data_IF_028694720331
#
_entry.id   IF_028694720331
#
_cell.length_a   1.000
_cell.length_b   1.000
_cell.length_c   1.000
_cell.angle_alpha   90.00
_cell.angle_beta   90.00
_cell.angle_gamma   90.00
#
_symmetry.space_group_name_H-M   'P 1'
#
loop_
_entity.id
_entity.type
_entity.pdbx_description
1 polymer ?
#
# COMPACT_ATOMS: atom_id res chain seq x y z
N UNK A 1 9.91 -75.67 -1.88
CA UNK A 1 8.62 -75.24 -1.47
C UNK A 1 9.08 -74.16 -0.71
N UNK A 2 9.15 -72.85 -1.84
CA UNK A 2 9.82 -71.90 -0.69
C UNK A 2 8.73 -70.62 -1.51
N UNK A 3 8.14 -69.78 -0.34
CA UNK A 3 7.42 -68.73 -0.23
C UNK A 3 7.72 -67.03 -0.87
N UNK A 4 7.30 -66.73 -2.05
CA UNK A 4 8.34 -65.30 -1.72
C UNK A 4 7.45 -64.17 -0.81
N UNK A 5 8.84 -63.90 -0.52
CA UNK A 5 9.04 -62.28 0.36
C UNK A 5 7.90 -61.10 -0.01
N UNK A 6 6.74 -60.50 0.14
CA UNK A 6 5.86 -59.33 -0.32
C UNK A 6 6.93 -58.52 -0.24
N UNK A 7 7.27 -57.09 -1.06
CA UNK A 7 7.96 -56.32 -1.23
C UNK A 7 7.10 -54.65 -0.87
N UNK A 8 7.04 -54.31 0.66
CA UNK A 8 6.11 -53.05 0.24
C UNK A 8 6.31 -51.93 0.14
N UNK A 9 5.98 -51.15 -0.82
CA UNK A 9 6.32 -50.72 -1.65
C UNK A 9 6.14 -48.79 -0.58
N UNK A 10 7.18 -48.10 -0.83
CA UNK A 10 7.08 -46.60 0.32
C UNK A 10 5.87 -46.18 0.12
N UNK A 11 5.49 -45.85 0.86
CA UNK A 11 4.04 -44.45 0.09
C UNK A 11 5.04 -43.41 0.19
N UNK A 12 4.59 -42.84 -0.48
CA UNK A 12 5.01 -40.95 -0.68
C UNK A 12 3.64 -40.42 -0.30
N UNK A 13 4.21 -39.35 1.14
CA UNK A 13 3.53 -38.74 1.50
C UNK A 13 3.27 -37.44 0.28
N UNK A 14 2.59 -37.43 -0.70
CA UNK A 14 2.25 -36.30 -1.14
C UNK A 14 2.34 -34.98 -0.55
N UNK A 15 2.93 -34.14 -0.11
CA UNK A 15 3.05 -33.11 0.91
C UNK A 15 2.28 -32.30 -0.48
N UNK A 16 0.86 -31.78 0.14
CA UNK A 16 0.40 -31.16 -0.68
C UNK A 16 0.74 -29.64 -0.44
N UNK A 17 1.81 -29.43 -1.94
CA UNK A 17 2.11 -28.05 -2.05
C UNK A 17 0.97 -26.84 -2.12
N UNK A 18 0.78 -26.26 -0.73
CA UNK A 18 0.12 -25.11 -0.34
C UNK A 18 0.36 -24.02 -1.04
N UNK A 19 -0.29 -23.35 -2.09
CA UNK A 19 0.16 -22.31 -3.39
C UNK A 19 -0.32 -21.42 -2.23
N UNK A 20 0.97 -20.94 -1.46
CA UNK A 20 1.07 -19.50 -1.27
C UNK A 20 1.37 -18.62 -2.07
N UNK A 21 0.22 -17.61 -2.26
CA UNK A 21 -0.10 -16.69 -2.95
C UNK A 21 1.49 -15.81 -2.52
N UNK A 22 2.57 -15.16 -2.62
CA UNK A 22 3.35 -14.92 -2.11
C UNK A 22 3.33 -13.29 -1.80
N UNK A 23 3.29 -12.58 -0.63
CA UNK A 23 2.86 -11.13 -0.07
C UNK A 23 3.14 -10.21 -0.44
N UNK A 24 2.86 -9.46 -1.23
CA UNK A 24 3.41 -8.35 -1.94
C UNK A 24 3.88 -7.57 -1.63
N UNK A 25 4.04 -7.21 -0.19
CA UNK A 25 4.63 -6.63 0.98
C UNK A 25 5.19 -7.32 1.88
N UNK A 26 6.61 -7.42 2.25
CA UNK A 26 6.71 -8.33 3.60
C UNK A 26 7.84 -7.05 4.37
N UNK A 27 7.58 -6.82 5.73
CA UNK A 27 8.56 -6.25 6.46
C UNK A 27 8.94 -6.77 7.54
N UNK A 28 9.85 -7.42 7.55
CA UNK A 28 10.91 -8.89 8.62
C UNK A 28 11.49 -7.91 9.21
N UNK A 29 11.58 -8.13 10.37
CA UNK A 29 12.31 -7.78 11.65
C UNK A 29 12.77 -6.33 11.74
N UNK A 30 12.40 -5.36 11.28
CA UNK A 30 12.43 -3.80 10.92
C UNK A 30 12.59 -3.19 12.04
N UNK A 31 13.75 -2.55 12.06
CA UNK A 31 13.79 -1.69 13.31
C UNK A 31 14.32 -0.62 13.28
N UNK A 32 13.46 0.44 13.87
CA UNK A 32 14.46 1.79 13.27
C UNK A 32 14.64 2.42 14.49
N UNK A 33 15.54 3.23 14.45
CA UNK A 33 16.00 4.44 15.98
C UNK A 33 16.17 5.95 15.58
N UNK A 34 16.09 6.90 16.23
CA UNK A 34 15.92 8.61 16.01
C UNK A 34 17.28 8.78 17.15
N UNK A 35 17.85 9.37 16.94
CA UNK A 35 18.42 10.83 17.88
C UNK A 35 17.76 11.19 18.63
N UNK A 36 17.52 11.16 20.11
CA UNK A 36 16.78 11.81 20.88
C UNK A 36 17.92 12.43 22.33
N UNK A 37 18.11 13.59 21.48
CA UNK A 37 19.23 14.21 22.63
C UNK A 37 20.49 13.64 22.79
N UNK A 38 21.19 13.28 24.02
CA UNK A 38 22.09 12.41 24.27
C UNK A 38 21.69 10.87 23.88
N UNK A 39 20.62 10.41 24.02
CA UNK A 39 19.77 8.82 23.80
C UNK A 39 19.67 8.31 22.35
N UNK A 40 19.23 7.70 21.97
CA UNK A 40 18.51 6.85 21.16
C UNK A 40 17.34 6.18 21.29
N UNK A 41 16.42 7.32 20.30
CA UNK A 41 14.84 6.43 20.64
C UNK A 41 14.76 5.20 19.49
N UNK A 42 14.26 3.81 20.14
CA UNK A 42 13.73 3.43 19.10
C UNK A 42 12.31 3.24 19.09
N UNK A 43 11.67 3.29 17.71
CA UNK A 43 10.65 3.65 17.18
C UNK A 43 10.04 2.45 16.49
N UNK A 44 10.93 1.31 15.95
CA UNK A 44 9.96 0.32 15.13
C UNK A 44 11.28 -0.90 15.82
N UNK A 45 10.71 -1.62 16.42
CA UNK A 45 11.55 -2.79 17.43
C UNK A 45 11.12 -4.32 16.62
N UNK A 46 11.92 -4.82 16.04
CA UNK A 46 11.10 -6.46 15.66
C UNK A 46 10.39 -6.06 14.80
N UNK A 47 9.75 -5.45 14.49
CA UNK A 47 8.92 -5.21 13.49
C UNK A 47 8.27 -6.16 12.25
N UNK A 48 7.26 -6.93 12.70
CA UNK A 48 7.09 -8.23 11.61
C UNK A 48 4.97 -7.32 10.51
N UNK A 49 5.50 -7.19 8.92
CA UNK A 49 4.36 -7.31 8.85
C UNK A 49 4.49 -7.74 7.57
N UNK A 50 3.13 -9.12 7.08
CA UNK A 50 2.84 -9.17 5.43
C UNK A 50 1.65 -8.60 5.18
N UNK A 51 1.32 -8.30 3.45
CA UNK A 51 0.16 -8.32 3.44
C UNK A 51 0.01 -8.96 1.79
N UNK A 52 -1.15 -9.53 1.81
CA UNK A 52 -1.12 -10.48 0.48
C UNK A 52 -2.05 -9.58 -0.49
N UNK A 53 -1.74 -10.14 -2.42
CA UNK A 53 -2.10 -9.03 -3.16
C UNK A 53 -3.86 -9.09 -2.87
N UNK A 54 -4.38 -7.54 -2.83
CA UNK A 54 -5.65 -7.50 -2.57
C UNK A 54 -6.29 -8.13 -1.13
N UNK A 55 -5.73 -7.96 0.41
CA UNK A 55 -5.55 -7.50 1.48
C UNK A 55 -5.25 -6.24 1.74
N UNK A 56 -6.36 -5.82 2.86
CA UNK A 56 -6.57 -4.53 3.27
C UNK A 56 -6.54 -4.79 4.67
N UNK A 57 -4.81 -4.40 5.24
CA UNK A 57 -4.65 -4.26 6.78
C UNK A 57 -4.36 -2.95 6.70
N UNK A 58 -5.50 -2.57 8.31
CA UNK A 58 -5.39 -0.87 8.73
C UNK A 58 -4.76 -0.97 9.96
N UNK A 59 -4.05 -0.17 10.25
CA UNK A 59 -2.97 0.30 11.12
C UNK A 59 -3.38 1.29 12.32
N UNK A 60 -3.78 1.19 13.44
CA UNK A 60 -3.94 2.29 14.30
C UNK A 60 -2.99 2.56 15.29
N UNK A 61 -3.11 3.05 16.19
CA UNK A 61 -2.19 3.25 17.41
C UNK A 61 -2.22 4.88 17.58
N UNK A 62 -1.13 5.24 18.81
CA UNK A 62 -1.33 6.74 19.67
C UNK A 62 -0.46 7.50 18.29
N UNK A 63 -0.72 9.09 18.59
CA UNK A 63 0.29 9.78 18.37
C UNK A 63 1.85 9.90 18.14
N UNK A 64 2.70 9.78 17.75
CA UNK A 64 3.64 9.28 17.75
C UNK A 64 4.25 7.36 18.24
N UNK A 65 3.85 6.93 18.07
CA UNK A 65 3.48 5.44 18.30
C UNK A 65 4.79 4.65 16.42
N UNK A 66 5.19 5.66 16.17
CA UNK A 66 6.00 5.45 14.72
C UNK A 66 5.12 4.72 13.29
N UNK A 67 4.02 5.14 13.21
CA UNK A 67 3.05 4.93 12.24
C UNK A 67 3.43 5.39 10.83
N UNK A 68 3.98 6.35 10.81
CA UNK A 68 4.65 7.45 9.53
C UNK A 68 5.75 7.08 9.45
N UNK A 69 7.04 6.63 10.78
CA UNK A 69 8.36 5.67 10.59
C UNK A 69 7.80 4.42 9.75
N UNK A 70 7.03 3.73 10.03
CA UNK A 70 6.15 2.05 9.52
C UNK A 70 6.05 2.31 7.74
N UNK A 71 5.29 3.64 7.79
CA UNK A 71 4.82 3.75 6.29
C UNK A 71 6.19 4.09 5.52
N UNK A 72 6.82 5.07 6.20
CA UNK A 72 8.43 5.31 5.36
C UNK A 72 9.13 4.13 5.23
N UNK A 73 9.22 3.46 5.95
CA UNK A 73 9.86 1.92 5.65
C UNK A 73 9.10 1.27 4.27
N UNK A 74 7.77 0.44 4.59
CA UNK A 74 7.32 0.18 3.37
C UNK A 74 7.39 0.57 2.48
N UNK A 75 7.10 2.18 2.63
CA UNK A 75 7.52 2.68 1.38
C UNK A 75 8.82 2.50 0.50
N UNK A 76 9.29 2.17 0.96
CA UNK A 76 11.08 2.50 0.49
C UNK A 76 11.56 3.78 0.35
N UNK A 77 10.98 4.54 1.32
CA UNK A 77 11.74 6.22 1.88
C UNK A 77 12.26 6.12 2.59
N UNK A 78 12.40 5.41 3.54
CA UNK A 78 13.66 5.15 4.92
C UNK A 78 13.73 3.51 4.30
N UNK A 79 15.62 3.35 4.72
CA UNK A 79 15.47 1.75 5.31
C UNK A 79 15.40 1.56 6.91
N UNK A 80 15.21 0.64 6.98
CA UNK A 80 15.68 0.42 8.51
C UNK A 80 16.84 0.44 8.70
N UNK A 81 17.32 0.02 10.11
CA UNK A 81 18.57 0.24 10.80
C UNK A 81 18.72 -1.51 10.68
N UNK A 82 17.87 -2.14 10.64
CA UNK A 82 18.25 -3.53 10.63
C UNK A 82 16.67 -4.57 10.28
N UNK A 83 16.74 -5.65 9.44
CA UNK A 83 15.65 -6.12 8.94
C UNK A 83 15.70 -6.00 7.47
N UNK A 84 14.55 -6.43 6.97
CA UNK A 84 14.12 -6.05 5.30
C UNK A 84 12.67 -6.16 5.26
N UNK A 85 12.87 -5.06 3.64
CA UNK A 85 11.33 -4.88 3.02
C UNK A 85 11.80 -5.64 1.66
N UNK A 86 10.60 -6.78 1.63
CA UNK A 86 10.37 -6.94 0.29
C UNK A 86 8.98 -6.83 -0.39
N UNK A 87 8.84 -6.02 -1.93
CA UNK A 87 7.90 -5.91 -2.35
C UNK A 87 7.97 -6.49 -3.29
N UNK A 88 6.43 -6.91 -3.59
CA UNK A 88 6.30 -8.35 -5.05
C UNK A 88 7.26 -8.88 -5.49
N UNK A 89 7.87 -9.72 -4.04
CA UNK A 89 8.60 -10.84 -4.40
C UNK A 89 9.82 -10.15 -4.45
N UNK A 90 10.60 -8.88 -4.64
CA UNK A 90 11.91 -8.27 -4.87
C UNK A 90 12.56 -7.76 -3.18
N UNK A 91 13.33 -8.84 -2.90
CA UNK A 91 14.24 -7.83 -1.90
C UNK A 91 15.03 -6.78 -1.90
N UNK A 92 14.74 -5.59 -0.95
CA UNK A 92 15.55 -4.43 -1.06
C UNK A 92 17.03 -4.30 -0.19
N UNK A 93 17.09 -4.49 0.25
CA UNK A 93 18.42 -4.41 1.75
C UNK A 93 19.07 -4.35 1.11
N UNK A 94 19.72 -4.77 -0.15
CA UNK A 94 21.15 -4.77 -0.78
C UNK A 94 20.91 -3.30 -1.82
N UNK A 95 20.04 -2.94 -2.14
CA UNK A 95 19.67 -1.99 -3.45
C UNK A 95 20.40 -0.58 -2.86
N UNK A 96 20.95 0.09 -3.61
CA UNK A 96 21.30 1.49 -4.39
C UNK A 96 19.79 2.28 -4.36
N UNK A 97 19.80 3.51 -3.91
CA UNK A 97 18.65 4.20 -3.77
C UNK A 97 18.04 4.21 -4.97
N UNK A 98 18.92 4.06 -6.20
CA UNK A 98 18.35 4.43 -7.23
C UNK A 98 17.97 3.07 -8.13
N UNK A 99 17.52 1.99 -7.58
CA UNK A 99 17.08 0.82 -7.42
C UNK A 99 15.78 1.03 -6.89
N UNK A 100 15.68 1.15 -5.43
CA UNK A 100 14.73 1.28 -4.44
C UNK A 100 13.83 2.89 -5.10
N UNK A 101 14.62 3.57 -5.86
CA UNK A 101 13.64 4.35 -6.84
C UNK A 101 12.92 3.68 -8.30
N UNK A 102 13.64 2.60 -8.15
CA UNK A 102 12.80 2.53 -9.38
C UNK A 102 11.53 1.43 -8.66
N UNK A 103 11.94 0.19 -8.08
CA UNK A 103 10.85 -0.33 -7.24
C UNK A 103 9.92 0.80 -6.99
N UNK A 104 9.98 1.17 -6.28
CA UNK A 104 8.85 2.31 -5.70
C UNK A 104 7.96 3.00 -6.87
N UNK A 105 8.85 3.34 -7.74
CA UNK A 105 8.13 4.40 -8.98
C UNK A 105 7.34 3.25 -9.63
N UNK A 106 7.72 1.59 -9.72
CA UNK A 106 7.20 0.73 -10.05
C UNK A 106 5.79 0.19 -9.25
N UNK A 107 6.18 0.16 -8.52
CA UNK A 107 5.23 -1.20 -7.44
C UNK A 107 4.61 -0.89 -6.00
N UNK A 108 4.96 0.96 -6.05
CA UNK A 108 4.20 1.41 -4.74
C UNK A 108 3.39 2.35 -5.38
N UNK A 109 2.28 2.83 -4.49
CA UNK A 109 1.95 4.24 -4.82
C UNK A 109 0.92 4.57 -3.13
N UNK A 110 1.27 5.53 -3.26
CA UNK A 110 0.55 6.59 -2.06
C UNK A 110 -0.65 7.31 -2.25
N UNK A 111 -1.59 7.40 -1.15
CA UNK A 111 -2.58 8.16 -0.72
C UNK A 111 -2.37 9.02 0.51
N UNK A 112 -2.40 10.18 0.17
CA UNK A 112 -2.12 11.07 1.63
C UNK A 112 -3.05 11.35 1.86
N UNK A 113 -3.64 12.16 3.78
CA UNK A 113 -4.52 13.02 4.50
C UNK A 113 -4.31 13.68 3.60
N UNK A 114 -3.92 14.59 3.10
CA UNK A 114 -4.00 16.13 1.66
C UNK A 114 -3.78 15.08 0.26
N UNK A 115 -4.67 15.32 -0.72
CA UNK A 115 -4.36 14.90 -2.05
C UNK A 115 -2.85 15.37 -2.43
N UNK A 116 -2.80 16.60 -2.01
CA UNK A 116 -1.72 17.19 -2.45
C UNK A 116 -1.43 17.11 -4.58
N UNK A 117 -2.62 17.73 -4.99
CA UNK A 117 -2.71 17.63 -5.88
C UNK A 117 -1.98 19.03 -6.57
N UNK A 118 -1.21 19.29 -7.79
CA UNK A 118 -0.65 20.26 -8.10
C UNK A 118 -1.78 21.24 -8.56
N UNK A 119 -1.44 22.45 -8.18
CA UNK A 119 -2.86 23.52 -8.44
C UNK A 119 -3.13 24.09 -9.98
N UNK A 120 -1.98 23.74 -10.66
CA UNK A 120 -2.14 24.00 -12.40
C UNK A 120 -2.43 23.11 -13.14
N UNK A 121 -2.87 22.05 -13.09
CA UNK A 121 -3.31 20.74 -13.43
C UNK A 121 -4.42 20.25 -12.77
N UNK A 122 -5.50 20.11 -14.34
CA UNK A 122 -6.55 19.43 -14.07
C UNK A 122 -6.43 17.96 -13.71
N UNK A 123 -7.73 17.68 -13.16
CA UNK A 123 -7.70 16.35 -12.34
C UNK A 123 -7.52 15.14 -13.39
N UNK A 124 -7.66 15.29 -15.02
CA UNK A 124 -7.22 13.88 -15.83
C UNK A 124 -4.88 13.97 -15.86
N UNK A 125 -4.84 15.69 -16.08
CA UNK A 125 -3.74 15.68 -15.84
C UNK A 125 -2.32 15.48 -14.93
N UNK A 126 -3.82 15.50 -13.84
CA UNK A 126 -2.59 14.64 -12.58
C UNK A 126 -2.63 13.17 -12.54
N UNK A 127 -3.07 12.66 -13.66
CA UNK A 127 -2.85 11.50 -13.86
C UNK A 127 -2.60 10.97 -14.75
N UNK A 128 -2.47 11.61 -15.86
CA UNK A 128 -1.64 11.86 -17.12
C UNK A 128 -0.04 11.98 -16.42
N UNK A 129 0.14 13.21 -15.60
CA UNK A 129 1.57 13.33 -14.96
C UNK A 129 2.00 11.74 -14.60
N UNK A 130 1.52 11.04 -13.97
CA UNK A 130 1.83 9.48 -13.31
C UNK A 130 2.46 8.42 -14.84
N UNK A 131 1.70 8.34 -16.06
CA UNK A 131 1.91 7.99 -17.47
C UNK A 131 3.44 8.71 -17.50
N UNK A 132 3.27 10.09 -17.73
CA UNK A 132 4.59 10.90 -17.69
C UNK A 132 5.79 10.05 -17.14
N UNK A 133 5.76 10.14 -16.18
CA UNK A 133 6.85 9.66 -14.87
C UNK A 133 7.10 8.29 -15.10
N UNK A 134 6.22 7.38 -15.65
CA UNK A 134 6.85 6.23 -16.29
C UNK A 134 7.14 6.05 -17.47
N UNK A 135 7.92 7.16 -18.02
CA UNK A 135 7.98 7.07 -19.69
C UNK A 135 7.03 6.60 -20.91
N UNK A 136 5.87 6.24 -20.30
CA UNK A 136 4.52 6.02 -21.13
C UNK A 136 4.23 7.27 -21.91
N UNK A 137 3.86 7.25 -23.45
CA UNK A 137 3.17 8.32 -24.53
C UNK A 137 1.94 7.24 -24.95
N UNK A 138 1.50 8.92 -25.91
CA UNK A 138 0.70 8.36 -26.64
C UNK A 138 -0.90 8.41 -26.09
N UNK A 139 -1.94 8.68 -26.85
CA UNK A 139 -3.17 8.65 -26.56
C UNK A 139 -3.80 7.56 -25.21
N UNK A 140 -2.84 6.00 -25.41
CA UNK A 140 -3.62 5.38 -23.92
C UNK A 140 -3.28 5.81 -22.80
N UNK A 141 -2.73 6.73 -22.51
CA UNK A 141 -2.40 6.82 -21.15
C UNK A 141 -3.30 7.99 -21.16
N UNK A 142 -3.85 9.14 -21.58
CA UNK A 142 -5.28 9.94 -21.32
C UNK A 142 -6.55 8.80 -21.30
N UNK A 143 -6.55 7.99 -22.51
CA UNK A 143 -7.44 6.94 -22.27
C UNK A 143 -8.13 6.36 -20.90
N UNK A 144 -6.27 5.94 -20.42
CA UNK A 144 -6.28 5.41 -18.99
C UNK A 144 -6.87 6.40 -17.87
N UNK A 145 -6.56 7.32 -18.31
CA UNK A 145 -6.90 8.29 -16.93
C UNK A 145 -8.21 8.46 -17.00
N UNK A 146 -8.52 8.95 -18.11
CA UNK A 146 -10.39 9.14 -17.57
C UNK A 146 -10.46 8.00 -17.45
N UNK A 147 -10.66 6.75 -17.85
CA UNK A 147 -11.22 5.55 -17.65
C UNK A 147 -11.09 5.30 -15.67
N UNK A 148 -9.88 5.76 -15.49
CA UNK A 148 -9.65 5.64 -14.03
C UNK A 148 -10.22 6.81 -13.00
N UNK A 149 -10.83 7.86 -13.45
CA UNK A 149 -11.78 8.95 -13.45
C UNK A 149 -12.82 8.64 -13.11
N UNK A 150 -13.55 8.07 -13.94
CA UNK A 150 -14.21 7.17 -14.03
C UNK A 150 -14.95 6.38 -13.01
N UNK A 151 -14.03 5.26 -12.71
CA UNK A 151 -14.21 4.29 -11.31
C UNK A 151 -14.00 4.95 -10.26
N UNK A 152 -13.95 6.34 -9.92
CA UNK A 152 -14.21 6.73 -8.81
C UNK A 152 -15.00 7.99 -9.09
N UNK A 153 -16.09 7.87 -10.03
CA UNK A 153 -17.10 9.10 -10.27
C UNK A 153 -16.72 10.43 -10.42
N UNK A 154 -15.76 10.35 -11.15
CA UNK A 154 -14.83 11.87 -11.57
C UNK A 154 -15.05 12.15 -13.26
N UNK A 155 -15.87 11.57 -14.07
CA UNK A 155 -15.95 11.08 -15.19
C UNK A 155 -16.14 12.82 -15.59
N UNK A 156 -17.51 13.46 -14.91
CA UNK A 156 -17.72 15.04 -15.23
C UNK A 156 -16.81 16.18 -14.91
N UNK A 157 -15.79 15.59 -13.67
CA UNK A 157 -14.67 16.57 -13.49
C UNK A 157 -13.53 16.22 -13.83
N UNK A 158 -13.30 15.72 -14.91
CA UNK A 158 -11.47 15.44 -15.60
C UNK A 158 -11.19 16.55 -15.92
N UNK A 159 -12.04 17.68 -16.53
CA UNK A 159 -11.18 19.15 -16.67
C UNK A 159 -11.42 19.98 -15.57
N UNK A 160 -11.40 19.92 -14.56
CA UNK A 160 -11.53 20.94 -13.36
C UNK A 160 -10.60 20.80 -12.58
N UNK A 161 -9.75 21.82 -12.14
CA UNK A 161 -8.88 22.27 -11.69
C UNK A 161 -8.87 21.97 -10.35
N UNK A 162 -7.77 21.53 -9.05
CA UNK A 162 -8.08 21.21 -8.02
C UNK A 162 -9.05 22.51 -6.82
N UNK A 163 -9.03 23.53 -7.29
CA UNK A 163 -9.93 24.66 -6.43
C UNK A 163 -11.06 25.14 -6.94
N UNK A 164 -11.59 23.69 -8.21
CA UNK A 164 -12.91 23.53 -8.29
C UNK A 164 -14.09 22.41 -8.20
N UNK A 165 -12.81 21.53 -7.32
CA UNK A 165 -13.20 20.37 -6.60
C UNK A 165 -13.62 20.46 -4.76
N UNK A 166 -14.71 19.79 -4.31
CA UNK A 166 -14.51 19.75 -3.19
C UNK A 166 -13.47 19.05 -2.13
N UNK A 167 -13.26 18.70 -1.20
CA UNK A 167 -12.24 17.78 -0.59
C UNK A 167 -12.70 16.79 -1.11
N UNK A 168 -13.97 15.96 -0.72
CA UNK A 168 -14.07 14.40 -1.34
C UNK A 168 -13.59 13.86 -2.53
N UNK A 169 -14.06 14.84 -3.59
CA UNK A 169 -13.50 15.11 -5.06
C UNK A 169 -12.12 15.33 -5.24
N UNK A 170 -11.32 16.19 -4.62
CA UNK A 170 -9.93 16.00 -4.43
C UNK A 170 -8.97 14.94 -4.13
N UNK A 171 -9.56 14.12 -3.32
CA UNK A 171 -9.45 13.26 -2.55
C UNK A 171 -9.75 11.97 -3.14
N UNK A 172 -10.24 11.88 -3.92
CA UNK A 172 -11.06 10.89 -4.89
C UNK A 172 -10.17 10.78 -6.15
N UNK A 173 -9.68 12.20 -6.78
CA UNK A 173 -8.04 12.40 -7.84
C UNK A 173 -6.93 11.38 -7.54
N UNK A 174 -6.85 12.22 -5.91
CA UNK A 174 -5.60 11.54 -4.77
C UNK A 174 -5.55 9.88 -5.14
N UNK A 175 -6.85 8.88 -5.01
CA UNK A 175 -6.80 7.51 -5.11
C UNK A 175 -6.89 7.48 -6.69
N UNK A 176 -7.29 8.13 -7.21
CA UNK A 176 -7.10 7.56 -9.13
C UNK A 176 -5.74 7.80 -9.36
N UNK A 177 -5.18 8.69 -9.01
CA UNK A 177 -3.61 9.32 -9.18
C UNK A 177 -2.82 7.90 -8.93
N UNK A 178 -2.82 7.32 -7.45
CA UNK A 178 -2.32 6.28 -7.23
C UNK A 178 -2.44 4.92 -8.25
N UNK A 179 -3.97 4.87 -8.29
CA UNK A 179 -4.58 3.65 -9.29
C UNK A 179 -3.77 3.74 -10.73
N UNK A 180 -3.54 5.04 -11.12
CA UNK A 180 -2.97 5.36 -12.47
C UNK A 180 -1.90 4.55 -12.30
N UNK A 181 -1.02 4.52 -11.55
CA UNK A 181 0.47 3.83 -11.56
C UNK A 181 0.47 1.90 -11.25
N UNK A 182 -0.73 1.41 -11.23
CA UNK A 182 -1.36 0.33 -11.08
C UNK A 182 -0.45 -0.67 -10.15
N UNK A 183 -0.10 0.27 -8.76
CA UNK A 183 0.46 -0.39 -8.18
C UNK A 183 0.36 -2.19 -7.51
N UNK A 184 1.59 -2.41 -7.14
CA UNK A 184 1.36 -4.11 -6.44
C UNK A 184 1.19 -4.13 -4.78
N UNK A 185 1.52 -2.45 -4.31
CA UNK A 185 1.11 -2.18 -2.93
C UNK A 185 0.56 -0.57 -2.77
N UNK A 186 -0.15 -0.61 -2.30
CA UNK A 186 -0.81 0.96 -1.82
C UNK A 186 -0.65 1.35 -0.21
N UNK A 187 -0.10 2.11 -0.41
CA UNK A 187 0.13 3.17 1.34
C UNK A 187 -1.03 3.85 1.28
N UNK A 188 -2.03 3.98 2.20
CA UNK A 188 -2.60 4.98 2.78
C UNK A 188 -2.66 5.93 4.01
N UNK A 189 -2.28 6.82 4.46
CA UNK A 189 -1.86 7.79 5.20
C UNK A 189 -3.29 8.76 6.27
N UNK A 190 -3.88 8.62 6.71
CA UNK A 190 -4.72 8.86 6.96
C UNK A 190 -6.09 9.51 6.06
N UNK A 191 -6.58 8.69 5.12
CA UNK A 191 -7.37 8.92 3.74
C UNK A 191 -8.65 9.81 3.84
N UNK A 192 -9.09 9.38 5.11
CA UNK A 192 -10.23 9.73 5.43
C UNK A 192 -10.34 10.66 6.46
N UNK A 193 -9.43 10.98 6.72
CA UNK A 193 -9.03 12.26 8.56
C UNK A 193 -9.72 13.68 8.14
N UNK A 194 -9.79 14.18 6.76
CA UNK A 194 -10.21 15.67 6.72
C UNK A 194 -11.99 15.72 5.73
N UNK A 195 -12.33 14.46 5.76
CA UNK A 195 -13.44 14.54 5.41
C UNK A 195 -14.75 14.38 6.68
N UNK A 196 -15.90 14.83 6.45
CA UNK A 196 -17.50 14.40 6.89
C UNK A 196 -17.31 12.66 7.04
N UNK A 197 -18.20 12.45 7.47
CA UNK A 197 -18.19 10.58 7.55
C UNK A 197 -18.82 9.97 6.98
N UNK A 198 -19.83 10.89 6.09
CA UNK A 198 -20.49 10.03 4.69
C UNK A 198 -19.33 10.09 3.52
N UNK A 199 -18.62 11.27 3.43
CA UNK A 199 -17.44 11.06 2.37
C UNK A 199 -16.46 10.14 3.09
N UNK A 200 -15.87 10.13 3.77
CA UNK A 200 -15.53 9.24 4.58
C UNK A 200 -15.45 7.92 4.29
N UNK A 201 -16.50 6.86 4.50
CA UNK A 201 -16.99 6.07 3.81
C UNK A 201 -17.03 5.72 2.32
N UNK A 202 -17.74 7.42 1.83
CA UNK A 202 -17.15 6.63 0.59
C UNK A 202 -16.01 6.88 -0.15
N UNK A 203 -14.76 7.49 0.42
CA UNK A 203 -13.45 6.77 -0.15
C UNK A 203 -13.08 6.06 1.04
N UNK A 204 -13.61 4.91 1.68
CA UNK A 204 -12.83 4.17 2.20
C UNK A 204 -13.07 2.90 1.08
N UNK A 205 -14.61 3.43 0.94
CA UNK A 205 -15.36 1.81 -0.01
C UNK A 205 -14.39 1.83 -1.46
N UNK A 206 -14.27 2.68 -2.06
CA UNK A 206 -13.31 2.97 -3.43
C UNK A 206 -11.76 2.59 -3.35
N UNK A 207 -11.18 2.76 -1.87
CA UNK A 207 -10.05 2.26 -1.86
C UNK A 207 -10.15 0.51 -1.75
N UNK A 208 -11.49 0.48 -0.90
CA UNK A 208 -11.31 -1.19 -0.72
C UNK A 208 -11.59 -2.14 -1.98
N UNK A 209 -12.66 -1.36 -2.59
CA UNK A 209 -12.90 -1.84 -4.41
C UNK A 209 -11.84 -1.85 -4.91
N UNK A 210 -11.12 -1.04 -5.20
CA UNK A 210 -10.04 -0.33 -6.04
C UNK A 210 -9.00 -1.58 -5.59
N UNK A 211 -9.07 -2.00 -4.15
CA UNK A 211 -7.60 -2.92 -3.77
C UNK A 211 -7.99 -4.62 -4.22
N UNK A 212 -9.19 -4.99 -4.33
CA UNK A 212 -9.59 -5.99 -4.32
C UNK A 212 -9.85 -6.44 -5.63
N UNK A 213 -10.74 -5.31 -6.40
CA UNK A 213 -10.85 -5.74 -8.36
C UNK A 213 -9.14 -5.64 -8.77
N UNK A 214 -8.08 -5.29 -8.17
CA UNK A 214 -6.59 -4.73 -8.94
C UNK A 214 -5.90 -5.60 -8.18
N UNK A 215 -6.26 -6.93 -6.82
CA UNK A 215 -5.15 -7.27 -6.15
C UNK A 215 -4.04 -6.53 -5.61
N UNK A 216 -4.37 -4.73 -5.40
CA UNK A 216 -3.51 -4.88 -4.34
C UNK A 216 -3.27 -4.90 -3.19
N UNK A 217 -2.29 -5.00 -2.38
CA UNK A 217 -2.03 -5.08 -1.31
C UNK A 217 -1.91 -3.90 -0.66
N UNK A 218 -2.78 -3.55 0.45
CA UNK A 218 -3.02 -2.17 0.75
C UNK A 218 -2.92 -1.98 2.19
N UNK A 219 -1.94 -1.37 2.89
CA UNK A 219 -1.74 -0.77 4.37
C UNK A 219 -2.81 0.86 4.17
N UNK A 220 -3.95 1.04 5.22
CA UNK A 220 -4.10 2.31 5.96
C UNK A 220 -4.02 2.15 6.82
N UNK A 221 -3.24 3.73 7.47
CA UNK A 221 -3.01 4.39 8.53
C UNK A 221 -4.36 4.86 8.66
N UNK A 222 -5.11 4.78 10.09
CA UNK A 222 -6.48 5.14 10.21
C UNK A 222 -6.66 5.17 11.69
N UNK A 223 -7.74 5.90 11.86
CA UNK A 223 -7.92 6.18 12.85
C UNK A 223 -9.74 6.07 13.31
N UNK A 224 -10.16 6.33 12.57
CA UNK A 224 -11.72 6.29 11.97
C UNK A 224 -12.23 5.09 11.59
N UNK A 225 -13.83 4.87 12.00
CA UNK A 225 -14.50 3.75 11.65
C UNK A 225 -14.54 3.15 10.27
N UNK A 226 -14.27 4.03 9.37
CA UNK A 226 -14.79 4.15 7.95
C UNK A 226 -13.47 3.05 7.43
N UNK A 227 -12.78 3.41 7.63
CA UNK A 227 -11.24 2.37 7.09
C UNK A 227 -11.13 1.14 7.45
N UNK A 228 -12.01 0.84 8.85
CA UNK A 228 -12.06 -0.52 10.10
C UNK A 228 -13.02 -1.25 9.40
N UNK A 229 -14.59 -0.74 8.72
CA UNK A 229 -15.14 -1.87 8.11
C UNK A 229 -14.79 -2.71 6.96
N UNK A 230 -14.06 -2.07 6.02
CA UNK A 230 -13.34 -2.91 4.57
C UNK A 230 -12.08 -3.76 4.95
N UNK A 231 -11.22 -3.40 6.64
CA UNK A 231 -10.39 -4.26 6.90
C UNK A 231 -10.61 -5.61 6.67
N UNK A 232 -9.53 -6.18 6.26
CA UNK A 232 -9.08 -7.95 6.60
C UNK A 232 -8.31 -8.00 7.77
N UNK A 233 -7.64 -6.93 8.20
CA UNK A 233 -7.09 -7.66 9.19
C UNK A 233 -6.34 -6.20 9.82
N UNK A 234 -6.83 -5.61 11.29
CA UNK A 234 -7.12 -4.61 11.71
C UNK A 234 -5.63 -5.09 12.96
N UNK A 235 -4.72 -4.04 12.99
CA UNK A 235 -3.28 -4.24 13.94
C UNK A 235 -3.50 -2.99 14.54
N UNK A 236 -2.87 -2.96 15.85
CA UNK A 236 -2.13 -1.98 16.63
C UNK A 236 -0.83 -1.75 16.56
N UNK A 237 -0.58 -0.53 16.48
CA UNK A 237 1.51 -0.36 16.56
C UNK A 237 1.59 0.22 17.99
N UNK A 238 2.17 -0.68 18.56
CA UNK A 238 2.30 -0.18 20.11
C UNK A 238 3.84 -0.28 20.49
N UNK A 239 4.23 0.34 21.51
CA UNK A 239 5.88 -0.19 21.16
C UNK A 239 6.75 -0.41 20.20
N UNK A 240 6.59 -0.15 19.46
CA UNK A 240 7.45 -0.24 18.20
C UNK A 240 7.33 -1.68 17.51
N UNK A 241 6.01 -2.19 17.73
CA UNK A 241 5.91 -3.40 17.41
C UNK A 241 3.76 -3.57 16.96
N UNK A 242 3.79 -4.59 15.94
CA UNK A 242 1.98 -4.74 15.57
C UNK A 242 1.61 -5.48 16.52
N UNK A 243 0.32 -5.96 16.74
CA UNK A 243 -0.26 -6.57 17.67
C UNK A 243 -1.51 -6.37 16.60
N UNK A 244 -2.28 -7.51 16.70
CA UNK A 244 -3.85 -7.71 16.13
C UNK A 244 -4.61 -7.36 17.02
N UNK A 245 -5.95 -6.27 16.61
CA UNK A 245 -6.75 -6.33 17.40
C UNK A 245 -8.15 -7.18 17.38
#
# INVERSE_FOLDING_TARGET
>A
MSTPAATTDPVVERTTANSSTSAALVVSRARVSYPDGPDIRVVLDDLELSVEPGEIVVISGESGAGKSTLLTVAGLLRRPDEGEVTIAGIATSEMSERQRTAVRREHLAFVYQSANLLPSLTAVEQLELVGHIRKERGTAVRERALATLASVDLTDRANQLPSQLSGGERQRVGIARALMASPSVLIADEPTASLDPERAAIVAGLLADAARTHRIATIVVAHDTAALVHADRHLRLEGGRLRPM
#
